data_IF_449475659561
#
_entry.id   IF_449475659561
#
_cell.length_a   1.000
_cell.length_b   1.000
_cell.length_c   1.000
_cell.angle_alpha   90.00
_cell.angle_beta   90.00
_cell.angle_gamma   90.00
#
_symmetry.space_group_name_H-M   'P 1'
#
loop_
_entity.id
_entity.type
_entity.pdbx_description
1 polymer ?
#
# COMPACT_ATOMS: atom_id res chain seq x y z
N UNK A 1 24.51 -81.93 39.91
CA UNK A 1 25.34 -81.37 39.27
C UNK A 1 25.04 -80.07 38.27
N UNK A 2 24.81 -79.36 39.42
CA UNK A 2 25.37 -78.12 38.91
C UNK A 2 25.93 -77.34 37.82
N UNK A 3 25.42 -76.38 37.51
CA UNK A 3 25.66 -75.20 36.74
C UNK A 3 25.45 -73.77 37.26
N UNK A 4 26.01 -72.92 37.66
CA UNK A 4 25.86 -71.76 38.48
C UNK A 4 25.04 -70.43 37.79
N UNK A 5 24.09 -69.60 38.50
CA UNK A 5 23.85 -68.63 37.85
C UNK A 5 24.79 -67.05 37.63
N UNK A 6 24.56 -66.77 36.95
CA UNK A 6 24.97 -65.37 36.95
C UNK A 6 23.95 -64.35 36.96
N UNK A 7 23.42 -63.71 37.92
CA UNK A 7 22.47 -62.77 39.05
C UNK A 7 22.84 -61.32 37.75
N UNK A 8 21.81 -60.79 37.20
CA UNK A 8 22.26 -59.21 37.27
C UNK A 8 21.34 -58.59 37.27
N UNK A 9 21.98 -57.76 38.38
CA UNK A 9 20.76 -56.62 39.18
C UNK A 9 20.23 -55.76 38.41
N UNK A 10 18.31 -56.13 38.11
CA UNK A 10 17.41 -54.84 37.91
C UNK A 10 17.18 -54.03 38.44
N UNK A 11 17.80 -52.74 38.48
CA UNK A 11 17.39 -51.62 39.30
C UNK A 11 16.01 -50.73 38.63
N UNK A 12 15.18 -51.00 39.37
CA UNK A 12 13.36 -50.19 38.56
C UNK A 12 14.06 -49.20 38.82
N UNK A 13 13.58 -48.67 37.79
CA UNK A 13 13.16 -46.87 38.13
C UNK A 13 11.92 -46.74 38.39
N UNK A 14 11.31 -46.40 38.88
CA UNK A 14 9.52 -45.82 39.31
C UNK A 14 9.42 -44.33 38.64
N UNK A 15 9.48 -44.50 37.21
CA UNK A 15 9.25 -43.21 36.83
C UNK A 15 8.02 -42.43 37.28
N UNK A 16 7.79 -41.78 38.14
CA UNK A 16 6.66 -40.35 38.50
C UNK A 16 6.41 -40.02 37.62
N UNK A 17 5.45 -40.57 36.64
CA UNK A 17 4.37 -39.68 35.79
C UNK A 17 3.53 -38.40 36.54
N UNK A 18 4.60 -37.16 36.73
CA UNK A 18 3.34 -36.38 36.90
C UNK A 18 2.72 -35.62 35.63
N UNK A 19 1.53 -35.80 35.92
CA UNK A 19 0.27 -35.51 34.90
C UNK A 19 0.34 -34.04 34.50
N UNK A 20 0.44 -32.99 33.93
CA UNK A 20 0.47 -31.84 33.85
C UNK A 20 -0.80 -31.65 33.50
N UNK A 21 -2.00 -31.36 34.18
CA UNK A 21 -3.34 -30.81 33.78
C UNK A 21 -3.08 -29.55 33.41
N UNK A 22 -3.01 -29.89 31.82
CA UNK A 22 -3.10 -28.18 31.29
C UNK A 22 -4.20 -27.69 31.40
N UNK A 23 -4.66 -26.59 32.32
CA UNK A 23 -6.03 -25.88 32.49
C UNK A 23 -6.18 -25.24 31.61
N UNK A 24 -7.63 -25.13 30.44
CA UNK A 24 -7.35 -24.47 29.73
C UNK A 24 -7.70 -22.93 30.20
N UNK A 25 -6.70 -22.13 29.70
CA UNK A 25 -6.96 -20.97 30.11
C UNK A 25 -8.38 -20.26 29.75
N UNK A 26 -9.70 -20.34 30.47
CA UNK A 26 -10.79 -19.60 30.00
C UNK A 26 -10.51 -18.22 28.88
N UNK A 27 -10.73 -18.94 27.75
CA UNK A 27 -11.17 -17.85 26.53
C UNK A 27 -11.66 -16.33 27.39
N UNK A 28 -11.43 -15.02 27.35
CA UNK A 28 -11.49 -13.99 27.16
C UNK A 28 -12.37 -13.58 26.30
N UNK A 29 -13.86 -13.28 26.75
CA UNK A 29 -15.14 -12.73 26.34
C UNK A 29 -14.53 -11.51 24.99
N UNK A 30 -15.00 -11.53 23.89
CA UNK A 30 -14.72 -10.27 23.23
C UNK A 30 -15.27 -9.53 23.37
N UNK A 31 -15.11 -8.38 23.39
CA UNK A 31 -15.52 -6.89 24.43
C UNK A 31 -15.58 -6.24 22.90
N UNK A 32 -16.79 -5.42 23.56
CA UNK A 32 -17.32 -4.07 22.44
C UNK A 32 -17.23 -2.91 23.07
N UNK A 33 -15.87 -2.08 22.75
CA UNK A 33 -15.65 -0.35 23.21
C UNK A 33 -16.38 0.50 22.65
N UNK A 34 -16.56 1.54 22.71
CA UNK A 34 -16.95 2.34 22.07
C UNK A 34 -16.05 3.89 22.19
N UNK A 35 -16.23 5.18 21.46
CA UNK A 35 -15.34 6.05 21.50
C UNK A 35 -17.01 7.36 21.04
N UNK A 36 -16.88 8.23 21.60
CA UNK A 36 -17.37 9.24 21.29
C UNK A 36 -16.72 10.45 22.12
N UNK A 37 -17.07 11.82 21.44
CA UNK A 37 -15.97 12.71 21.75
C UNK A 37 -16.05 13.52 22.94
N UNK A 38 -17.66 13.52 23.14
CA UNK A 38 -18.07 14.11 24.44
C UNK A 38 -17.96 12.80 25.85
N UNK A 39 -17.32 11.43 25.13
CA UNK A 39 -16.99 10.30 25.89
C UNK A 39 -18.48 9.55 26.80
N UNK A 40 -19.46 10.33 25.97
CA UNK A 40 -20.96 9.84 26.64
C UNK A 40 -21.08 8.59 25.19
N UNK A 41 -21.29 7.14 25.69
CA UNK A 41 -22.06 6.65 24.48
C UNK A 41 -22.40 5.21 25.17
N UNK A 42 -23.10 4.11 24.69
CA UNK A 42 -23.06 2.87 24.79
C UNK A 42 -23.01 2.06 23.26
N UNK A 43 -22.68 0.66 23.05
CA UNK A 43 -22.54 0.12 22.43
C UNK A 43 -23.88 -0.25 21.15
N UNK A 44 -25.16 0.25 21.37
CA UNK A 44 -25.90 0.88 20.51
C UNK A 44 -26.49 2.45 20.62
N UNK A 45 -26.19 3.17 21.14
CA UNK A 45 -26.75 4.75 20.99
C UNK A 45 -25.38 5.42 21.66
N UNK A 46 -24.93 6.10 20.37
CA UNK A 46 -24.06 7.25 20.60
C UNK A 46 -24.30 8.80 21.99
N UNK A 47 -25.44 8.86 21.87
CA UNK A 47 -25.97 9.63 22.54
C UNK A 47 -26.64 9.54 24.00
N UNK A 48 -26.06 8.60 24.30
CA UNK A 48 -26.38 7.68 25.72
C UNK A 48 -25.73 8.95 26.76
N UNK A 49 -25.80 8.40 27.86
CA UNK A 49 -25.06 9.32 28.68
C UNK A 49 -24.18 8.40 30.05
N UNK A 50 -23.82 7.03 29.36
CA UNK A 50 -22.97 6.11 30.23
C UNK A 50 -21.53 6.44 29.58
N UNK A 51 -20.87 6.90 30.68
CA UNK A 51 -19.22 7.00 30.29
C UNK A 51 -18.89 6.14 29.35
N UNK A 52 -18.00 6.17 28.63
CA UNK A 52 -17.48 5.27 27.73
C UNK A 52 -16.08 6.22 27.30
N UNK A 53 -15.39 6.06 26.14
CA UNK A 53 -13.66 6.56 26.00
C UNK A 53 -13.89 7.94 25.07
N UNK A 54 -13.08 8.79 25.42
CA UNK A 54 -13.50 10.12 24.38
C UNK A 54 -12.45 10.02 23.55
N UNK A 55 -11.48 9.14 23.57
CA UNK A 55 -10.30 9.23 22.12
C UNK A 55 -10.04 8.04 21.52
N UNK A 56 -9.90 7.47 20.42
CA UNK A 56 -9.49 6.61 20.24
C UNK A 56 -8.46 5.46 20.09
N UNK A 57 -7.40 6.66 20.70
CA UNK A 57 -6.06 5.89 20.82
C UNK A 57 -6.42 5.07 22.41
N UNK A 58 -7.39 6.12 23.55
CA UNK A 58 -7.59 5.22 24.65
C UNK A 58 -8.11 3.48 24.81
N UNK A 59 -9.11 4.06 23.74
CA UNK A 59 -10.03 2.48 23.56
C UNK A 59 -8.96 1.33 22.20
N UNK A 60 -8.63 1.72 21.76
CA UNK A 60 -7.27 0.74 21.03
C UNK A 60 -6.16 0.37 22.73
N UNK A 61 -5.66 1.18 23.15
CA UNK A 61 -4.83 0.64 24.31
C UNK A 61 -5.34 -0.39 25.29
N UNK A 62 -6.67 0.11 25.79
CA UNK A 62 -7.85 -0.86 26.32
C UNK A 62 -8.56 -2.29 25.57
N UNK A 63 -7.84 -2.40 24.51
CA UNK A 63 -8.71 -3.04 23.93
C UNK A 63 -7.67 -4.61 23.55
N UNK A 64 -7.90 -5.58 23.10
CA UNK A 64 -7.66 -7.23 23.48
C UNK A 64 -8.17 -7.59 22.08
N UNK A 65 -7.29 -8.67 22.12
CA UNK A 65 -7.20 -9.88 20.34
C UNK A 65 -8.77 -9.90 20.35
N UNK A 66 -9.22 -9.55 19.20
CA UNK A 66 -10.40 -9.96 18.92
C UNK A 66 -11.59 -8.97 19.66
N UNK A 67 -11.51 -7.72 20.11
CA UNK A 67 -12.30 -6.90 20.65
C UNK A 67 -13.05 -5.79 19.10
N UNK A 68 -14.16 -5.19 19.15
CA UNK A 68 -14.45 -4.34 18.50
C UNK A 68 -14.46 -2.76 19.06
N UNK A 69 -13.88 -1.89 18.24
CA UNK A 69 -14.05 -0.26 18.83
C UNK A 69 -14.86 -0.30 17.70
N UNK A 70 -16.01 0.67 18.03
CA UNK A 70 -16.85 1.47 17.49
C UNK A 70 -16.76 3.15 17.78
N UNK A 71 -16.34 3.62 17.27
CA UNK A 71 -16.18 5.09 17.07
C UNK A 71 -17.59 5.82 16.54
N UNK A 72 -18.53 6.45 17.37
CA UNK A 72 -19.40 7.63 17.29
C UNK A 72 -18.72 8.82 15.93
N UNK A 73 -19.47 9.40 15.85
CA UNK A 73 -19.80 10.17 15.01
C UNK A 73 -18.94 11.64 15.40
N UNK A 74 -17.86 11.93 15.27
CA UNK A 74 -17.21 12.78 15.57
C UNK A 74 -15.67 13.59 14.97
N UNK A 75 -14.91 14.61 15.32
CA UNK A 75 -13.71 14.80 15.33
C UNK A 75 -12.76 14.67 16.35
N UNK A 76 -11.97 13.29 15.84
CA UNK A 76 -10.74 12.81 16.69
C UNK A 76 -9.04 13.42 16.22
N UNK A 77 -8.93 14.24 16.46
CA UNK A 77 -7.36 15.24 16.36
C UNK A 77 -6.61 14.13 17.25
N UNK A 78 -6.05 12.73 16.25
CA UNK A 78 -4.80 12.74 17.08
C UNK A 78 -4.14 11.88 16.76
N UNK A 79 -3.19 10.95 16.49
CA UNK A 79 -2.18 9.38 16.30
C UNK A 79 -2.68 8.56 16.85
N UNK A 80 -3.00 7.48 16.05
CA UNK A 80 -3.87 5.87 16.63
C UNK A 80 -2.86 4.30 15.86
N UNK A 81 -1.81 3.92 17.24
CA UNK A 81 -1.20 2.97 17.18
C UNK A 81 -1.35 1.78 17.60
N UNK A 82 -2.07 1.08 16.66
CA UNK A 82 -2.37 -0.22 16.58
C UNK A 82 -1.88 -1.34 17.01
N UNK A 83 -1.54 -2.02 18.35
CA UNK A 83 -0.34 -3.10 18.24
C UNK A 83 -0.88 -4.32 18.93
N UNK A 84 -2.45 -4.68 19.30
CA UNK A 84 -3.23 -5.58 19.11
C UNK A 84 -3.36 -6.54 18.31
N UNK A 85 -3.25 -7.35 18.27
CA UNK A 85 -3.95 -8.61 16.89
C UNK A 85 -5.30 -8.62 16.66
N UNK A 86 -5.99 -8.85 15.69
CA UNK A 86 -7.00 -9.29 15.89
C UNK A 86 -7.99 -7.97 15.97
N UNK A 87 -8.15 -6.88 16.22
CA UNK A 87 -9.21 -5.95 16.24
C UNK A 87 -9.71 -5.45 14.89
N UNK A 88 -10.95 -5.00 15.77
CA UNK A 88 -12.21 -4.41 14.64
C UNK A 88 -12.39 -3.05 15.00
N UNK A 89 -12.08 -1.91 14.23
CA UNK A 89 -11.69 -0.25 14.53
C UNK A 89 -12.90 0.12 13.62
N UNK A 90 -14.36 0.17 13.78
CA UNK A 90 -14.92 0.67 12.32
C UNK A 90 -15.66 1.72 13.07
N UNK A 91 -16.11 3.08 12.46
CA UNK A 91 -16.93 4.13 12.64
C UNK A 91 -18.52 3.65 12.29
N UNK A 92 -19.28 4.10 12.98
CA UNK A 92 -20.56 3.47 13.24
C UNK A 92 -21.26 4.98 12.39
N UNK A 93 -21.54 5.38 11.87
CA UNK A 93 -22.18 6.05 10.90
C UNK A 93 -21.19 5.82 9.44
N UNK A 94 -21.39 5.86 8.29
CA UNK A 94 -20.16 5.68 7.04
C UNK A 94 -19.21 7.12 6.94
N UNK A 95 -18.04 7.04 6.93
CA UNK A 95 -17.57 8.70 7.02
C UNK A 95 -18.25 9.70 8.41
N UNK A 96 -18.47 9.23 9.23
CA UNK A 96 -19.03 9.86 10.72
C UNK A 96 -17.93 9.77 11.69
N UNK A 97 -16.99 9.10 11.71
CA UNK A 97 -16.10 9.08 12.74
C UNK A 97 -14.78 9.85 11.66
N UNK A 98 -14.05 11.28 12.23
CA UNK A 98 -13.48 11.48 11.54
C UNK A 98 -11.71 12.07 12.10
N UNK A 99 -11.02 11.21 11.98
CA UNK A 99 -9.58 10.95 12.42
C UNK A 99 -8.78 11.95 11.59
N UNK A 100 -8.20 12.48 12.34
CA UNK A 100 -7.63 14.08 12.18
C UNK A 100 -6.16 14.27 11.92
N UNK A 101 -5.56 14.74 11.41
CA UNK A 101 -3.80 14.85 11.79
C UNK A 101 -3.74 15.40 13.01
N UNK A 102 -3.22 15.40 14.17
CA UNK A 102 -2.85 16.61 15.22
C UNK A 102 -1.94 17.61 14.69
N UNK A 103 -1.77 18.60 15.46
CA UNK A 103 -0.80 19.63 15.10
C UNK A 103 1.02 19.36 14.78
N UNK A 104 1.06 18.52 15.95
CA UNK A 104 2.53 18.03 15.81
C UNK A 104 2.01 15.99 15.63
N UNK A 105 2.34 15.85 14.41
CA UNK A 105 2.87 14.67 14.18
C UNK A 105 4.60 14.15 14.79
N UNK A 106 4.21 13.01 15.48
CA UNK A 106 5.36 11.99 15.77
C UNK A 106 5.44 10.95 14.99
N UNK A 107 7.22 10.17 14.99
CA UNK A 107 7.45 9.88 14.11
C UNK A 107 6.45 8.10 14.46
N UNK A 108 6.26 7.39 13.39
CA UNK A 108 6.29 7.22 11.98
C UNK A 108 5.37 8.23 11.53
N UNK A 109 4.86 9.43 11.64
CA UNK A 109 4.16 10.26 10.78
C UNK A 109 2.98 9.70 10.06
N UNK A 110 2.21 8.89 10.59
CA UNK A 110 1.14 8.63 10.38
C UNK A 110 0.12 8.86 11.43
N UNK A 111 -1.06 9.24 10.74
CA UNK A 111 -2.75 9.44 11.66
C UNK A 111 -2.95 8.07 12.43
N UNK A 112 -3.41 6.88 11.65
CA UNK A 112 -3.13 5.49 12.12
C UNK A 112 -2.36 4.73 11.51
N UNK A 113 -1.85 3.94 12.77
CA UNK A 113 -0.43 3.15 12.40
C UNK A 113 -0.68 1.26 12.94
N UNK A 114 -0.52 0.09 12.03
CA UNK A 114 -0.84 -1.01 12.65
C UNK A 114 0.61 -1.17 12.71
N UNK A 115 1.13 -1.44 14.11
CA UNK A 115 2.50 -1.56 13.95
C UNK A 115 2.73 -3.08 14.85
N UNK A 116 3.11 -4.16 14.07
CA UNK A 116 3.24 -5.61 14.26
C UNK A 116 2.07 -5.84 14.75
N UNK A 117 1.07 -5.27 14.67
CA UNK A 117 -0.61 -6.12 14.68
C UNK A 117 -1.19 -6.98 13.35
N UNK A 118 -1.67 -8.32 13.97
CA UNK A 118 -2.58 -8.87 12.56
C UNK A 118 -3.38 -8.82 12.75
N UNK A 119 -3.83 -9.01 11.29
CA UNK A 119 -5.32 -9.39 11.56
C UNK A 119 -6.32 -7.77 11.90
N UNK A 120 -5.83 -7.09 11.77
CA UNK A 120 -6.70 -5.82 12.26
C UNK A 120 -7.68 -5.12 11.24
N UNK A 121 -8.63 -4.90 11.30
CA UNK A 121 -9.99 -4.62 10.06
C UNK A 121 -9.78 -2.74 10.83
N UNK A 122 -9.61 -2.21 9.73
CA UNK A 122 -9.92 -0.71 10.24
C UNK A 122 -11.30 -0.45 8.89
N UNK A 123 -11.96 0.20 9.40
CA UNK A 123 -13.67 0.57 8.40
C UNK A 123 -14.55 1.90 8.76
N UNK A 124 -14.95 2.06 7.57
CA UNK A 124 -16.01 3.55 7.24
C UNK A 124 -15.18 4.48 7.85
N UNK A 125 -14.14 4.86 8.75
CA UNK A 125 -13.97 6.00 8.61
C UNK A 125 -13.53 7.30 7.68
N UNK A 126 -13.65 8.20 7.99
CA UNK A 126 -12.82 9.78 7.40
C UNK A 126 -11.50 9.49 7.93
N UNK A 127 -10.09 9.68 7.18
CA UNK A 127 -8.97 9.86 7.47
C UNK A 127 -8.11 10.92 7.31
N UNK A 128 -8.06 12.06 7.45
CA UNK A 128 -7.79 13.20 7.01
C UNK A 128 -6.83 13.93 7.58
N UNK A 129 -5.45 14.25 6.74
CA UNK A 129 -4.54 15.86 6.92
C UNK A 129 -5.08 17.11 6.87
N UNK A 130 -4.82 18.21 6.61
CA UNK A 130 -3.39 17.89 6.02
C UNK A 130 -2.23 17.76 7.44
N UNK A 131 -1.40 17.87 7.04
CA UNK A 131 -0.34 18.11 8.12
C UNK A 131 0.37 19.32 8.47
N UNK A 132 0.14 19.99 9.56
CA UNK A 132 0.21 21.30 9.96
C UNK A 132 1.43 22.17 9.37
N UNK A 133 2.66 21.80 8.59
CA UNK A 133 3.85 22.28 7.88
C UNK A 133 4.01 22.16 6.45
N UNK A 134 5.01 22.98 5.84
CA UNK A 134 4.84 23.38 4.83
C UNK A 134 5.80 21.98 3.97
N UNK A 135 6.26 20.98 4.99
CA UNK A 135 7.26 20.16 4.27
C UNK A 135 7.51 18.67 5.42
N UNK A 136 7.12 17.70 5.35
CA UNK A 136 7.60 16.56 5.53
C UNK A 136 6.84 16.38 7.10
N UNK A 137 5.09 16.86 7.00
CA UNK A 137 4.82 17.75 8.21
C UNK A 137 3.66 16.02 8.69
N UNK A 138 3.36 15.82 7.29
CA UNK A 138 2.34 14.11 7.37
C UNK A 138 3.12 13.29 6.49
N UNK A 139 3.20 12.17 7.09
CA UNK A 139 3.92 10.91 6.07
C UNK A 139 2.43 9.96 5.68
N UNK A 140 1.68 9.64 6.07
CA UNK A 140 0.69 8.57 6.24
C UNK A 140 -0.47 8.97 7.12
N UNK A 141 -2.04 8.72 6.25
CA UNK A 141 -3.09 8.51 6.62
C UNK A 141 -3.08 7.15 6.98
N UNK A 142 -2.96 6.23 6.26
CA UNK A 142 -2.84 4.88 7.29
C UNK A 142 -1.65 4.02 6.70
N UNK A 143 -0.63 3.37 8.01
CA UNK A 143 0.31 2.77 7.84
C UNK A 143 0.78 1.70 8.57
N UNK A 144 0.80 0.64 7.91
CA UNK A 144 1.10 -0.89 8.25
C UNK A 144 2.24 -1.54 7.92
N UNK A 145 3.23 -1.53 9.28
CA UNK A 145 4.30 -1.99 9.34
C UNK A 145 4.90 -2.94 10.48
N UNK A 146 5.83 -3.72 10.81
CA UNK A 146 6.27 -4.40 11.57
C UNK A 146 6.07 -5.56 11.75
N UNK A 147 5.73 -5.95 9.93
CA UNK A 147 5.51 -7.50 10.03
C UNK A 147 3.84 -7.47 10.15
N UNK A 148 2.84 -6.28 10.73
CA UNK A 148 1.34 -6.45 10.58
C UNK A 148 0.43 -6.37 9.19
N UNK A 149 -0.68 -6.62 9.90
CA UNK A 149 -1.56 -7.20 8.89
C UNK A 149 -2.60 -6.35 9.13
N UNK A 150 -3.39 -6.01 7.98
CA UNK A 150 -5.11 -5.47 8.05
C UNK A 150 -5.59 -5.04 6.77
N UNK A 151 -7.26 -5.46 7.30
CA UNK A 151 -7.77 -5.02 6.13
C UNK A 151 -8.05 -3.45 6.30
N UNK A 152 -8.37 -3.09 5.39
CA UNK A 152 -8.40 -1.68 5.27
C UNK A 152 -9.73 -1.27 4.27
N UNK A 153 -10.98 -0.60 4.65
CA UNK A 153 -12.15 -0.90 3.67
C UNK A 153 -13.02 -0.23 3.79
N UNK A 154 -13.74 0.44 3.06
CA UNK A 154 -14.92 1.57 2.97
C UNK A 154 -14.34 3.01 3.55
N UNK A 155 -12.96 3.19 3.48
CA UNK A 155 -12.49 5.03 4.26
C UNK A 155 -12.77 5.65 3.14
N UNK A 156 -12.47 6.68 3.77
CA UNK A 156 -12.44 7.89 2.72
C UNK A 156 -11.01 8.41 3.55
N UNK A 157 -9.79 8.29 2.54
CA UNK A 157 -8.52 9.00 3.10
C UNK A 157 -7.86 10.20 2.02
N UNK A 158 -8.25 10.76 2.62
CA UNK A 158 -7.80 12.75 2.48
C UNK A 158 -7.03 13.59 2.53
N UNK A 159 -6.58 14.53 1.90
CA UNK A 159 -5.63 15.33 2.42
C UNK A 159 -4.19 15.07 2.87
N UNK A 160 -3.59 13.94 2.52
CA UNK A 160 -2.42 13.17 3.11
C UNK A 160 -1.32 14.11 2.57
N UNK A 161 -0.92 15.53 2.84
CA UNK A 161 -0.32 16.10 2.20
C UNK A 161 0.45 17.23 3.35
N UNK A 162 1.15 18.02 3.20
CA UNK A 162 1.60 19.16 3.43
C UNK A 162 0.72 19.98 3.58
N UNK A 163 0.53 21.52 3.82
CA UNK A 163 -0.29 22.39 3.86
C UNK A 163 1.00 23.63 3.69
N UNK A 164 1.21 24.52 2.67
CA UNK A 164 0.40 24.00 1.65
C UNK A 164 1.30 22.77 0.67
N UNK A 165 0.79 22.23 -0.74
CA UNK A 165 1.37 21.24 -1.38
C UNK A 165 3.00 20.81 -1.69
N UNK A 166 3.84 20.59 -1.19
CA UNK A 166 5.37 20.93 -1.01
C UNK A 166 5.89 19.22 -2.81
N UNK A 167 7.47 19.77 -2.24
CA UNK A 167 7.60 18.68 -2.84
C UNK A 167 8.69 17.70 -2.63
N UNK A 168 8.04 17.34 -1.16
CA UNK A 168 9.24 16.88 0.17
C UNK A 168 8.89 15.36 0.21
N UNK A 169 8.19 14.93 -0.93
CA UNK A 169 8.03 13.36 -1.08
C UNK A 169 7.68 12.55 0.49
N UNK A 170 6.92 13.45 0.61
CA UNK A 170 6.13 12.54 2.05
C UNK A 170 4.33 12.64 1.42
N UNK A 171 3.62 11.84 2.23
CA UNK A 171 2.09 12.35 2.12
C UNK A 171 1.30 11.19 1.14
N UNK A 172 1.38 9.80 1.66
CA UNK A 172 1.09 8.48 1.31
C UNK A 172 -0.59 8.15 2.22
N UNK A 173 -1.42 8.07 0.89
CA UNK A 173 -2.60 7.62 1.48
C UNK A 173 -2.58 6.48 3.01
N UNK A 174 -1.94 4.86 1.73
CA UNK A 174 -1.91 3.84 2.43
C UNK A 174 -0.44 3.40 2.66
N UNK A 175 0.76 3.03 2.93
CA UNK A 175 1.59 2.85 3.16
C UNK A 175 1.64 1.51 3.88
N UNK A 176 1.93 0.26 2.81
CA UNK A 176 2.40 -0.74 3.76
C UNK A 176 4.03 -1.42 3.33
N UNK A 177 4.51 -1.66 4.25
CA UNK A 177 6.05 -1.71 4.81
C UNK A 177 6.83 -0.86 3.93
N UNK A 178 7.68 -0.78 4.15
CA UNK A 178 8.89 0.33 4.02
C UNK A 178 10.82 -0.09 3.57
N UNK A 179 11.05 0.19 2.69
CA UNK A 179 12.66 -0.36 2.20
C UNK A 179 13.43 0.07 3.01
N UNK A 180 13.37 1.73 2.44
CA UNK A 180 14.14 2.51 3.52
C UNK A 180 14.25 2.16 5.09
N UNK A 181 13.31 1.42 6.10
CA UNK A 181 12.92 1.42 7.21
C UNK A 181 13.37 0.31 7.16
N UNK A 182 13.46 -1.01 6.33
CA UNK A 182 13.18 -2.25 6.38
C UNK A 182 12.33 -2.90 7.13
N UNK A 183 11.56 -2.47 6.90
CA UNK A 183 9.95 -2.87 7.49
C UNK A 183 8.78 -4.03 6.41
N UNK A 184 7.87 -4.57 6.88
CA UNK A 184 7.14 -5.29 6.27
C UNK A 184 5.98 -5.21 6.55
N UNK A 185 4.94 -5.51 6.16
CA UNK A 185 3.27 -5.97 6.46
C UNK A 185 2.54 -6.21 5.13
N UNK A 186 1.60 -6.43 5.81
CA UNK A 186 0.77 -6.89 4.65
C UNK A 186 -0.85 -6.33 4.78
N UNK A 187 -1.23 -6.25 3.69
CA UNK A 187 -2.77 -5.49 3.65
C UNK A 187 -4.21 -6.08 2.01
N UNK A 188 -5.21 -5.80 2.63
CA UNK A 188 -6.34 -6.04 2.05
C UNK A 188 -7.10 -4.83 1.70
N UNK A 189 -6.67 -4.47 0.53
CA UNK A 189 -7.17 -2.28 1.02
C UNK A 189 -8.57 -2.72 -0.50
N UNK A 190 -9.57 -2.42 0.09
CA UNK A 190 -10.59 -2.59 -0.05
C UNK A 190 -12.01 -1.41 -0.34
N UNK A 191 -12.26 -0.25 -1.62
CA UNK A 191 -13.45 0.09 -1.61
C UNK A 191 -13.18 1.37 -0.71
N UNK A 192 -11.99 1.60 -0.54
CA UNK A 192 -11.66 3.11 -0.24
C UNK A 192 -11.81 4.19 -1.47
N UNK A 193 -12.75 5.77 -0.81
CA UNK A 193 -12.08 6.68 -2.06
C UNK A 193 -10.62 7.19 -1.32
N UNK A 194 -9.54 7.37 -1.94
CA UNK A 194 -8.60 7.83 -1.47
C UNK A 194 -8.08 9.37 -2.37
N UNK A 195 -8.02 10.56 -1.88
CA UNK A 195 -7.69 11.67 -2.99
C UNK A 195 -6.98 12.78 -2.00
N UNK A 196 -6.62 13.44 -3.01
CA UNK A 196 -5.36 14.55 -2.66
C UNK A 196 -4.22 14.44 -1.96
N UNK A 197 -3.56 13.33 -1.80
CA UNK A 197 -2.55 12.71 -0.90
C UNK A 197 -1.44 13.38 -2.00
N UNK A 198 -0.17 13.78 -1.42
CA UNK A 198 0.90 14.61 -2.02
C UNK A 198 2.23 13.71 -2.53
N UNK A 199 2.41 12.37 -2.37
CA UNK A 199 3.41 11.45 -3.25
C UNK A 199 2.73 10.41 -3.13
N UNK A 200 2.19 9.55 -2.71
CA UNK A 200 1.21 8.46 -3.34
C UNK A 200 -0.18 8.14 -2.93
N UNK A 201 -1.37 7.65 -3.64
CA UNK A 201 -2.14 7.04 -2.66
C UNK A 201 -1.99 5.56 -2.17
N UNK A 202 -1.47 4.60 -2.94
CA UNK A 202 -1.52 3.91 -1.95
C UNK A 202 0.17 3.05 -2.50
N UNK A 203 0.63 3.06 -1.28
CA UNK A 203 2.15 1.80 -1.63
C UNK A 203 2.44 1.26 -0.90
N UNK A 204 2.87 0.03 -1.43
CA UNK A 204 3.40 -1.46 -1.02
C UNK A 204 4.83 -1.72 -1.69
N UNK A 205 5.75 -1.45 -0.36
CA UNK A 205 7.21 -1.25 -0.50
C UNK A 205 7.95 -2.25 0.21
N UNK A 206 9.12 -2.52 0.21
CA UNK A 206 10.01 -3.55 0.38
C UNK A 206 9.39 -5.31 0.02
N UNK A 207 10.57 -5.84 0.34
CA UNK A 207 10.53 -7.38 0.29
C UNK A 207 10.04 -7.47 0.99
N UNK A 208 9.06 -8.78 1.23
CA UNK A 208 8.39 -9.30 2.54
C UNK A 208 7.22 -8.74 2.43
N UNK A 209 6.73 -7.46 1.42
CA UNK A 209 5.37 -6.64 2.03
C UNK A 209 4.40 -7.33 0.58
N UNK A 210 2.94 -7.54 1.04
CA UNK A 210 2.05 -7.79 -0.07
C UNK A 210 0.85 -7.31 -0.06
N UNK A 211 -0.05 -6.76 -0.99
CA UNK A 211 -1.33 -6.42 -0.53
C UNK A 211 -2.32 -6.91 -1.84
N UNK A 212 -3.40 -7.31 -1.41
CA UNK A 212 -4.48 -7.37 -2.73
C UNK A 212 -5.28 -5.36 -2.43
N UNK A 213 -5.20 -4.94 -3.67
CA UNK A 213 -5.71 -3.82 -3.47
C UNK A 213 -7.01 -3.81 -4.99
N UNK A 214 -8.00 -3.79 -4.43
CA UNK A 214 -9.48 -3.64 -5.14
C UNK A 214 -10.38 -2.99 -4.82
N UNK A 215 -11.48 -2.45 -5.78
CA UNK A 215 -12.13 -1.52 -5.91
C UNK A 215 -12.03 -0.36 -5.18
N UNK A 216 -11.03 0.58 -5.15
CA UNK A 216 -10.80 1.62 -4.40
C UNK A 216 -10.34 2.75 -5.76
N UNK A 217 -11.24 3.98 -5.20
CA UNK A 217 -11.29 5.11 -5.86
C UNK A 217 -9.53 5.81 -5.47
N UNK A 218 -9.01 6.26 -6.55
CA UNK A 218 -7.45 6.84 -6.14
C UNK A 218 -7.80 7.93 -7.33
N UNK A 219 -7.73 9.42 -6.50
CA UNK A 219 -7.43 10.64 -7.06
C UNK A 219 -6.05 11.45 -6.80
N UNK A 220 -5.47 11.87 -7.59
CA UNK A 220 -4.24 12.68 -7.45
C UNK A 220 -4.55 14.46 -7.03
N UNK A 221 -3.78 15.51 -6.78
CA UNK A 221 -4.37 16.45 -7.16
C UNK A 221 -4.63 17.38 -8.48
N UNK A 222 -4.30 16.31 -9.61
CA UNK A 222 -4.35 16.69 -10.61
C UNK A 222 -2.91 17.35 -11.43
N UNK A 223 -2.59 18.05 -12.35
CA UNK A 223 -1.29 18.58 -13.11
C UNK A 223 -0.95 19.23 -11.76
N UNK A 224 0.50 18.99 -11.35
CA UNK A 224 0.96 19.70 -10.82
C UNK A 224 2.63 20.05 -10.89
N UNK A 225 3.51 20.93 -10.76
CA UNK A 225 4.51 20.98 -10.75
C UNK A 225 5.53 21.11 -9.22
N UNK A 226 5.06 20.44 -8.25
CA UNK A 226 5.70 20.35 -7.05
C UNK A 226 5.86 19.04 -6.93
N UNK A 227 5.55 18.05 -7.32
CA UNK A 227 5.46 16.50 -6.69
C UNK A 227 5.24 15.41 -8.28
N UNK A 228 5.85 14.58 -8.57
CA UNK A 228 5.34 13.25 -9.40
C UNK A 228 4.48 12.50 -8.55
N UNK A 229 3.53 12.59 -8.19
CA UNK A 229 2.66 11.74 -7.96
C UNK A 229 2.67 10.10 -8.48
N UNK A 230 2.24 9.13 -7.85
CA UNK A 230 2.05 7.83 -8.00
C UNK A 230 0.26 7.61 -7.37
N UNK A 231 -0.55 6.95 -8.22
CA UNK A 231 -1.64 6.58 -7.54
C UNK A 231 -1.71 5.37 -7.04
N UNK A 232 -1.21 4.62 -7.22
CA UNK A 232 -0.67 3.10 -6.80
C UNK A 232 0.41 2.64 -6.83
N UNK A 233 1.64 2.81 -6.13
CA UNK A 233 3.15 1.89 -6.39
C UNK A 233 3.64 0.61 -5.50
N UNK A 234 3.91 -0.27 -6.10
CA UNK A 234 4.20 -1.42 -5.77
C UNK A 234 5.58 -1.80 -5.62
N UNK A 235 6.53 -1.41 -5.10
CA UNK A 235 7.97 -1.04 -5.00
C UNK A 235 9.10 -2.29 -4.64
N UNK A 236 10.35 -2.67 -4.68
CA UNK A 236 11.47 -2.83 -4.25
C UNK A 236 11.06 -4.20 -3.95
N UNK A 237 10.91 -4.78 -4.51
CA UNK A 237 10.51 -6.40 -4.20
C UNK A 237 9.20 -6.44 -3.56
N UNK A 238 8.35 -5.54 -2.90
CA UNK A 238 7.37 -5.92 -3.17
C UNK A 238 5.90 -6.29 -3.73
N UNK A 239 4.65 -7.42 -3.80
CA UNK A 239 4.06 -8.05 -4.31
C UNK A 239 2.67 -7.53 -4.40
N UNK A 240 1.73 -7.71 -5.03
CA UNK A 240 0.23 -7.52 -5.33
C UNK A 240 -0.43 -7.65 -5.96
N UNK A 241 -1.75 -8.20 -5.95
CA UNK A 241 -2.83 -7.76 -6.74
C UNK A 241 -3.58 -6.65 -7.07
N UNK A 242 -3.59 -5.79 -7.86
CA UNK A 242 -4.57 -4.86 -8.38
C UNK A 242 -5.34 -4.75 -9.13
N UNK A 243 -6.47 -4.93 -8.62
CA UNK A 243 -7.64 -4.84 -9.60
C UNK A 243 -9.05 -4.42 -9.44
N UNK A 244 -10.04 -3.72 -10.37
CA UNK A 244 -10.76 -3.40 -10.63
C UNK A 244 -10.96 -1.82 -9.66
N UNK A 245 -9.73 -1.28 -9.47
CA UNK A 245 -10.07 0.09 -8.84
C UNK A 245 -10.00 1.34 -10.55
N UNK A 246 -10.20 2.25 -9.91
CA UNK A 246 -10.03 3.50 -10.56
C UNK A 246 -9.22 4.68 -10.22
N UNK A 247 -8.44 5.10 -10.46
CA UNK A 247 -7.14 5.73 -10.65
C UNK A 247 -6.92 7.13 -11.53
N UNK A 248 -6.90 8.16 -10.73
CA UNK A 248 -6.95 9.71 -11.50
C UNK A 248 -6.12 10.38 -11.15
N UNK A 249 -6.00 11.26 -12.15
CA UNK A 249 -5.22 12.69 -11.84
C UNK A 249 -3.99 12.41 -11.62
N UNK A 250 -3.11 11.77 -12.15
CA UNK A 250 -1.83 11.54 -11.10
C UNK A 250 -0.72 12.41 -12.87
N UNK A 251 -0.47 13.89 -12.80
CA UNK A 251 0.15 14.21 -13.53
C UNK A 251 1.23 15.09 -13.39
N UNK A 252 2.39 15.09 -13.47
CA UNK A 252 3.43 16.13 -13.34
C UNK A 252 4.04 16.46 -14.22
N UNK A 253 3.85 18.34 -14.36
CA UNK A 253 4.37 19.13 -15.47
C UNK A 253 5.90 19.86 -15.35
N UNK A 254 6.57 19.24 -14.12
CA UNK A 254 7.93 19.38 -14.40
C UNK A 254 8.94 18.36 -15.14
N UNK A 255 10.45 18.28 -15.35
CA UNK A 255 11.18 17.88 -16.31
C UNK A 255 11.64 16.52 -15.19
N UNK A 256 11.73 15.62 -16.16
CA UNK A 256 12.78 14.52 -15.95
C UNK A 256 12.06 13.14 -15.28
N UNK A 257 11.05 13.33 -14.36
CA UNK A 257 10.02 12.67 -14.06
C UNK A 257 8.61 12.79 -14.30
N UNK A 258 8.20 11.29 -14.19
CA UNK A 258 6.86 11.49 -14.67
C UNK A 258 6.20 10.98 -13.37
N UNK A 259 4.96 11.37 -13.40
CA UNK A 259 3.42 10.81 -12.19
C UNK A 259 3.21 9.76 -12.79
N UNK A 260 2.44 8.66 -12.29
CA UNK A 260 2.08 7.63 -12.69
C UNK A 260 0.75 7.07 -12.14
N UNK A 261 -0.44 6.47 -13.19
CA UNK A 261 -1.41 5.68 -12.29
C UNK A 261 -1.14 4.51 -11.44
N UNK A 262 -0.10 4.15 -12.05
CA UNK A 262 -0.08 2.52 -11.55
C UNK A 262 1.49 2.32 -11.68
N UNK A 263 2.41 2.29 -10.47
CA UNK A 263 3.63 1.88 -10.61
C UNK A 263 4.48 0.74 -10.20
N UNK A 264 4.39 -0.10 -11.31
CA UNK A 264 5.73 -0.78 -10.30
C UNK A 264 7.11 -1.06 -10.72
N UNK A 265 7.66 -0.86 -9.79
CA UNK A 265 8.88 -0.07 -10.09
C UNK A 265 9.76 -0.71 -9.33
N UNK A 266 10.80 -2.07 -9.34
CA UNK A 266 11.91 -3.00 -8.88
C UNK A 266 11.27 -4.35 -8.55
N UNK A 267 10.16 -4.49 -9.11
CA UNK A 267 9.30 -5.66 -7.98
C UNK A 267 8.56 -6.50 -9.49
N UNK A 268 8.77 -7.58 -9.26
CA UNK A 268 8.32 -8.65 -10.29
C UNK A 268 7.28 -9.05 -9.67
N UNK A 269 6.33 -10.20 -10.84
CA UNK A 269 5.10 -11.04 -10.34
C UNK A 269 4.47 -10.51 -9.87
N UNK A 270 3.76 -8.97 -9.94
CA UNK A 270 2.92 -7.76 -9.76
C UNK A 270 1.71 -8.54 -10.92
N UNK A 271 0.68 -8.39 -10.57
CA UNK A 271 -0.40 -8.62 -11.30
C UNK A 271 -1.49 -7.26 -11.31
N UNK A 272 -1.78 -6.47 -12.45
CA UNK A 272 -2.36 -5.50 -12.58
C UNK A 272 -3.71 -5.92 -13.69
N UNK A 273 -4.94 -6.01 -13.18
CA UNK A 273 -5.94 -6.34 -14.02
C UNK A 273 -6.88 -5.19 -13.74
N UNK A 274 -8.29 -5.09 -14.62
CA UNK A 274 -9.35 -5.05 -15.28
C UNK A 274 -9.43 -3.29 -14.30
N UNK A 275 -8.26 -2.56 -14.13
CA UNK A 275 -8.59 -1.64 -13.75
C UNK A 275 -8.85 0.17 -15.07
N UNK A 276 -9.44 0.65 -14.21
CA UNK A 276 -9.59 1.68 -14.74
C UNK A 276 -9.05 2.72 -14.51
N UNK A 277 -8.01 3.60 -15.47
CA UNK A 277 -6.45 4.42 -14.92
C UNK A 277 -6.87 5.94 -16.09
N UNK A 278 -7.15 6.69 -15.42
CA UNK A 278 -7.41 8.09 -16.44
C UNK A 278 -6.30 9.48 -15.87
N UNK A 279 -5.93 10.50 -16.84
CA UNK A 279 -5.54 11.77 -16.78
C UNK A 279 -3.91 11.39 -15.99
N UNK A 280 -3.40 10.38 -16.31
CA UNK A 280 -2.04 10.17 -15.25
C UNK A 280 -1.10 10.43 -16.82
N UNK A 281 -0.14 11.20 -16.36
CA UNK A 281 0.86 11.09 -17.28
C UNK A 281 1.39 10.05 -17.95
N UNK A 282 2.12 9.02 -16.98
CA UNK A 282 2.09 7.38 -17.17
C UNK A 282 0.63 7.20 -16.98
N UNK A 283 -0.02 5.84 -17.79
CA UNK A 283 -0.87 5.33 -17.48
C UNK A 283 -0.44 4.41 -16.39
N UNK A 284 0.07 3.25 -17.28
CA UNK A 284 0.78 2.07 -16.32
C UNK A 284 2.25 2.11 -16.18
N UNK A 285 2.87 2.10 -15.55
CA UNK A 285 4.32 1.53 -15.48
C UNK A 285 5.09 0.43 -15.10
N UNK A 286 5.82 -0.33 -15.65
CA UNK A 286 6.57 -1.21 -15.09
C UNK A 286 8.25 -1.07 -15.93
N UNK A 287 9.10 -0.07 -14.05
CA UNK A 287 10.27 -0.03 -14.65
C UNK A 287 11.25 -0.68 -13.49
N UNK A 288 12.46 -0.27 -14.06
CA UNK A 288 13.82 -0.84 -13.44
C UNK A 288 14.71 -0.21 -13.33
N UNK A 289 15.56 0.32 -12.01
CA UNK A 289 17.18 1.40 -12.59
C UNK A 289 18.09 -0.07 -12.24
N UNK A 290 17.91 -0.89 -11.50
CA UNK A 290 18.37 -1.47 -10.56
C UNK A 290 19.19 -0.95 -9.27
N UNK A 291 18.65 -0.22 -8.36
CA UNK A 291 18.35 0.78 -7.95
C UNK A 291 18.91 0.37 -6.02
N UNK A 292 17.50 -0.71 -5.91
CA UNK A 292 17.57 -0.96 -5.06
C UNK A 292 16.92 -2.50 -4.98
N UNK A 293 16.22 -3.00 -6.03
CA UNK A 293 16.24 -4.15 -6.67
C UNK A 293 16.35 -4.74 -8.16
N UNK A 294 17.01 -5.52 -8.76
CA UNK A 294 17.63 -5.28 -9.88
C UNK A 294 15.92 -5.43 -11.42
N UNK A 295 15.29 -5.68 -10.54
CA UNK A 295 14.09 -6.12 -11.66
C UNK A 295 12.74 -5.62 -11.68
N UNK A 296 11.73 -5.22 -12.50
CA UNK A 296 10.52 -5.51 -12.60
C UNK A 296 9.98 -6.37 -13.60
N UNK A 297 10.11 -7.44 -14.05
CA UNK A 297 9.97 -8.38 -14.58
C UNK A 297 8.86 -9.68 -13.83
N UNK A 298 8.41 -10.32 -15.28
CA UNK A 298 7.14 -11.25 -15.06
C UNK A 298 5.83 -10.62 -14.76
N UNK A 299 6.03 -9.28 -14.73
CA UNK A 299 4.13 -8.28 -14.13
C UNK A 299 3.10 -8.76 -15.54
N UNK A 300 2.40 -8.98 -14.64
CA UNK A 300 0.77 -8.34 -16.02
C UNK A 300 0.28 -7.57 -15.82
N UNK A 301 -0.03 -6.79 -17.23
CA UNK A 301 -1.14 -6.09 -17.14
C UNK A 301 -2.09 -5.98 -18.01
N UNK A 302 -2.89 -6.65 -17.45
CA UNK A 302 -4.12 -7.28 -18.32
C UNK A 302 -5.67 -6.65 -18.08
N UNK A 303 -6.42 -6.64 -19.41
CA UNK A 303 -7.52 -5.95 -19.06
C UNK A 303 -8.26 -4.78 -18.41
N UNK A 304 -7.38 -3.97 -18.52
CA UNK A 304 -6.81 -2.31 -18.28
C UNK A 304 -7.47 -1.45 -19.17
N UNK A 305 -8.45 -0.48 -18.58
CA UNK A 305 -8.54 0.75 -19.75
C UNK A 305 -8.17 2.07 -19.23
N UNK A 306 -7.25 2.36 -20.20
CA UNK A 306 -6.60 3.54 -19.86
C UNK A 306 -6.72 4.34 -20.77
N UNK A 307 -7.55 5.71 -20.48
CA UNK A 307 -7.69 6.99 -20.88
C UNK A 307 -7.81 8.59 -20.47
N UNK A 308 -8.01 9.30 -21.05
CA UNK A 308 -8.01 10.65 -20.58
C UNK A 308 -6.60 11.26 -21.43
N UNK A 309 -6.14 12.28 -20.65
CA UNK A 309 -4.66 12.40 -20.83
C UNK A 309 -3.87 11.71 -20.46
N UNK A 310 -2.74 11.51 -21.74
CA UNK A 310 -1.38 11.02 -20.79
C UNK A 310 -0.29 11.16 -22.25
N UNK A 311 0.96 11.13 -21.77
CA UNK A 311 2.19 10.75 -22.33
C UNK A 311 2.67 9.55 -22.64
N UNK A 312 2.21 8.27 -21.76
CA UNK A 312 2.51 6.51 -21.72
C UNK A 312 1.16 5.76 -21.51
N UNK A 313 0.33 5.03 -22.33
CA UNK A 313 0.02 4.47 -21.53
C UNK A 313 0.71 3.34 -20.81
N UNK A 314 0.82 2.09 -21.11
CA UNK A 314 1.59 1.34 -20.59
C UNK A 314 3.30 1.31 -21.00
N UNK A 315 4.41 1.34 -20.02
CA UNK A 315 5.30 1.27 -19.91
C UNK A 315 6.02 0.08 -19.80
N UNK A 316 6.92 -0.43 -20.14
CA UNK A 316 7.76 -1.47 -20.04
C UNK A 316 9.28 -1.07 -19.66
N UNK A 317 10.02 -0.99 -18.72
CA UNK A 317 11.07 -0.10 -19.31
C UNK A 317 12.36 -0.73 -18.39
N UNK A 318 13.23 -1.25 -18.68
CA UNK A 318 14.73 -1.04 -17.45
C UNK A 318 16.10 0.26 -18.36
N UNK A 319 16.28 0.73 -17.40
CA UNK A 319 17.11 1.82 -17.39
C UNK A 319 18.31 1.85 -16.86
N UNK A 320 19.53 1.81 -17.50
CA UNK A 320 20.83 1.94 -17.21
C UNK A 320 21.17 3.64 -16.57
N UNK A 321 21.12 3.79 -15.21
CA UNK A 321 21.26 5.09 -14.94
C UNK A 321 22.58 5.19 -13.90
N UNK A 322 23.33 6.41 -14.63
CA UNK A 322 24.51 7.07 -13.76
C UNK A 322 24.10 7.46 -12.46
N UNK A 323 24.95 6.84 -11.55
CA UNK A 323 24.52 7.49 -9.89
C UNK A 323 23.56 6.95 -9.12
N UNK A 324 22.59 5.65 -10.22
CA UNK A 324 21.37 5.12 -9.70
C UNK A 324 21.61 3.70 -9.92
N UNK A 325 22.12 3.18 -10.92
CA UNK A 325 22.33 1.72 -11.25
C UNK A 325 23.38 1.51 -10.16
N UNK A 326 23.24 -0.29 -9.51
CA UNK A 326 24.11 -0.36 -9.09
C UNK A 326 24.20 -2.09 -9.59
N UNK A 327 23.60 -2.97 -10.63
CA UNK A 327 23.67 -3.98 -11.62
C UNK A 327 22.73 -3.53 -12.62
N UNK A 328 22.37 -4.49 -13.78
CA UNK A 328 22.17 -4.37 -15.13
C UNK A 328 20.29 -4.38 -14.46
N UNK A 329 19.87 -3.38 -14.86
CA UNK A 329 18.06 -3.49 -14.62
C UNK A 329 17.51 -4.36 -15.68
N UNK A 330 16.41 -4.83 -15.00
CA UNK A 330 15.59 -6.27 -15.61
C UNK A 330 14.11 -5.53 -15.77
N UNK A 331 13.37 -5.39 -16.98
CA UNK A 331 12.21 -5.44 -17.61
C UNK A 331 11.51 -7.06 -18.45
N UNK A 332 12.10 -7.94 -17.88
CA UNK A 332 11.70 -9.43 -18.80
C UNK A 332 10.38 -9.84 -18.53
N UNK A 333 10.19 -11.13 -19.54
CA UNK A 333 9.25 -12.03 -19.25
C UNK A 333 7.51 -11.05 -19.15
N UNK A 334 7.27 -9.81 -19.04
CA UNK A 334 6.29 -8.38 -18.38
C UNK A 334 5.21 -8.94 -19.80
N UNK A 335 3.93 -9.12 -19.53
CA UNK A 335 3.14 -9.27 -20.23
C UNK A 335 1.90 -7.99 -20.48
N UNK A 336 1.63 -7.38 -21.66
CA UNK A 336 0.61 -6.15 -21.95
C UNK A 336 -0.50 -7.18 -22.54
N UNK A 337 -1.69 -7.12 -22.23
CA UNK A 337 -2.36 -8.11 -22.79
C UNK A 337 -3.76 -7.64 -22.73
N UNK A 338 -4.71 -7.53 -23.84
CA UNK A 338 -6.33 -6.98 -23.94
C UNK A 338 -6.69 -6.07 -22.88
N UNK A 339 -5.66 -4.93 -22.80
CA UNK A 339 -5.93 -3.60 -22.69
C UNK A 339 -6.55 -2.26 -23.44
N UNK A 340 -7.20 -1.81 -22.98
CA UNK A 340 -7.96 -1.08 -23.92
C UNK A 340 -7.19 0.53 -23.42
N UNK A 341 -6.39 1.09 -24.44
CA UNK A 341 -5.58 2.55 -24.17
C UNK A 341 -5.70 3.20 -25.18
N UNK A 342 -6.50 4.67 -24.56
CA UNK A 342 -7.02 5.54 -25.48
C UNK A 342 -6.36 6.92 -25.24
N UNK A 343 -5.76 7.63 -25.86
CA UNK A 343 -5.52 8.99 -25.61
C UNK A 343 -6.95 10.14 -25.77
N UNK A 344 -7.31 10.90 -25.51
CA UNK A 344 -8.61 11.58 -25.55
C UNK A 344 -8.17 13.45 -26.18
N UNK A 345 -6.60 13.27 -26.60
CA UNK A 345 -6.23 14.93 -26.65
C UNK A 345 -4.89 15.08 -27.10
N UNK A 346 -4.78 15.74 -28.87
CA UNK A 346 -3.17 15.96 -29.31
C UNK A 346 -3.86 17.25 -29.64
N UNK A 347 -2.20 17.82 -29.29
CA UNK A 347 -0.47 17.70 -29.94
C UNK A 347 0.00 17.97 -28.68
N UNK A 348 1.22 17.00 -28.10
CA UNK A 348 2.51 17.19 -27.95
C UNK A 348 3.35 16.11 -29.00
N UNK A 349 4.74 15.99 -29.15
CA UNK A 349 5.75 15.59 -29.26
C UNK A 349 5.94 13.76 -28.69
N UNK A 350 5.63 12.91 -29.14
CA UNK A 350 6.36 11.52 -28.58
C UNK A 350 5.55 11.12 -27.46
N UNK A 351 4.02 11.21 -27.71
CA UNK A 351 3.21 10.15 -27.06
C UNK A 351 3.04 8.87 -27.54
N UNK A 352 3.21 7.91 -26.47
CA UNK A 352 3.29 6.76 -26.80
C UNK A 352 2.49 5.66 -26.34
N UNK A 353 1.55 4.66 -26.67
CA UNK A 353 0.37 3.69 -26.36
C UNK A 353 1.35 2.89 -25.40
N UNK A 354 2.12 2.17 -26.11
CA UNK A 354 2.36 1.00 -25.12
C UNK A 354 4.13 1.02 -25.52
N UNK A 355 4.88 1.34 -24.65
CA UNK A 355 6.26 1.64 -24.77
C UNK A 355 7.34 -0.29 -24.27
N UNK A 356 7.75 -0.34 -24.97
CA UNK A 356 8.78 -1.83 -24.40
C UNK A 356 10.46 -1.16 -25.23
N UNK A 357 11.07 -0.90 -23.69
CA UNK A 357 12.35 -0.92 -24.31
C UNK A 357 13.83 -0.69 -23.01
N UNK A 358 14.78 -0.62 -23.66
CA UNK A 358 15.62 0.17 -22.49
C UNK A 358 16.27 1.19 -22.61
N UNK A 359 16.86 1.62 -21.65
CA UNK A 359 18.12 2.81 -22.11
C UNK A 359 19.34 2.86 -21.21
N UNK A 360 20.16 3.94 -21.41
CA UNK A 360 21.86 4.10 -20.92
C UNK A 360 21.54 5.43 -20.72
N UNK A 361 21.34 5.89 -19.20
CA UNK A 361 21.70 7.67 -19.03
C UNK A 361 22.61 7.73 -18.57
N UNK A 362 23.91 8.10 -19.05
CA UNK A 362 25.00 8.46 -18.42
C UNK A 362 26.15 7.54 -19.00
N UNK A 363 27.14 7.12 -18.29
CA UNK A 363 28.17 6.36 -17.91
C UNK A 363 28.06 5.03 -16.94
N UNK A 364 26.91 4.44 -17.19
CA UNK A 364 26.43 3.66 -15.36
C UNK A 364 27.60 2.00 -15.55
N UNK A 365 27.77 1.72 -16.71
CA UNK A 365 28.65 0.56 -17.06
C UNK A 365 27.98 -0.57 -17.01
N UNK A 366 26.76 -0.30 -16.90
CA UNK A 366 25.60 -1.44 -16.48
C UNK A 366 24.54 -1.51 -18.01
N UNK A 367 24.11 -2.93 -18.44
CA UNK A 367 23.23 -3.01 -19.89
C UNK A 367 21.92 -3.58 -19.21
N UNK A 368 21.25 -2.63 -19.58
CA UNK A 368 19.63 -2.98 -19.50
C UNK A 368 18.77 -3.93 -20.07
N UNK A 369 17.83 -4.56 -19.82
CA UNK A 369 17.70 -5.44 -20.57
C UNK A 369 15.88 -5.46 -20.40
N UNK A 370 14.99 -5.33 -21.48
CA UNK A 370 13.70 -5.79 -21.76
C UNK A 370 12.94 -6.63 -22.73
N UNK A 371 13.62 -7.93 -22.33
CA UNK A 371 13.97 -9.98 -23.02
C UNK A 371 12.14 -9.85 -22.54
N UNK A 372 11.65 -10.92 -24.09
CA UNK A 372 10.60 -12.23 -23.94
C UNK A 372 9.36 -10.86 -23.54
N UNK A 373 9.21 -9.47 -23.78
CA UNK A 373 8.09 -9.04 -23.47
C UNK A 373 7.08 -9.16 -24.15
N UNK A 374 6.05 -9.17 -23.87
CA UNK A 374 4.45 -9.79 -24.83
C UNK A 374 3.10 -8.52 -25.15
N UNK A 375 3.27 -7.80 -25.63
CA UNK A 375 2.00 -7.15 -26.01
C UNK A 375 1.51 -7.79 -27.09
N UNK A 376 0.33 -7.93 -26.33
CA UNK A 376 -0.77 -9.03 -27.25
C UNK A 376 -2.25 -8.18 -26.92
N UNK A 377 -3.21 -8.31 -27.88
CA UNK A 377 -4.63 -8.34 -28.38
C UNK A 377 -5.18 -6.42 -27.83
N UNK A 378 -3.95 -5.56 -27.60
CA UNK A 378 -4.45 -4.53 -27.11
C UNK A 378 -5.21 -3.79 -28.13
N UNK A 379 -6.06 -3.19 -27.63
CA UNK A 379 -6.32 -1.61 -28.41
C UNK A 379 -5.76 -0.75 -28.15
N UNK A 380 -5.17 -0.11 -28.94
CA UNK A 380 -4.75 1.65 -28.84
C UNK A 380 -5.37 2.60 -30.34
N UNK A 381 -5.58 3.54 -29.11
CA UNK A 381 -6.03 4.09 -30.30
C UNK A 381 -5.65 5.97 -29.26
N UNK A 382 -5.40 6.83 -30.49
CA UNK A 382 -5.09 8.26 -29.89
C UNK A 382 -3.69 8.87 -29.63
N UNK A 383 -2.48 7.60 -29.77
CA UNK A 383 -1.25 7.96 -29.86
C UNK A 383 -0.42 8.02 -31.27
N UNK A 384 0.57 9.06 -30.93
CA UNK A 384 1.30 9.65 -31.99
C UNK A 384 2.16 8.05 -32.73
N UNK A 385 2.84 7.12 -31.59
CA UNK A 385 2.89 5.83 -31.46
C UNK A 385 2.44 4.87 -30.68
N UNK A 386 1.54 4.18 -31.41
CA UNK A 386 0.68 3.45 -30.80
C UNK A 386 1.16 2.08 -30.01
N UNK A 387 2.75 1.72 -30.87
CA UNK A 387 3.51 0.89 -29.88
C UNK A 387 5.03 1.13 -30.50
N UNK A 388 6.01 1.57 -29.51
CA UNK A 388 7.53 1.74 -29.31
C UNK A 388 7.93 0.37 -29.26
N UNK A 389 8.57 -0.23 -29.88
CA UNK A 389 9.44 -1.51 -29.05
C UNK A 389 10.69 -1.19 -29.78
N UNK A 390 11.94 -1.21 -28.59
CA UNK A 390 13.17 -1.30 -29.13
C UNK A 390 13.85 -2.38 -29.42
N UNK A 391 12.99 -3.53 -29.50
CA UNK A 391 14.04 -4.73 -30.31
C UNK A 391 14.74 -5.59 -28.77
N UNK A 392 14.47 -5.38 -27.53
CA UNK A 392 15.27 -5.51 -26.48
C UNK A 392 15.32 -7.12 -26.05
#
# INVERSE_FOLDING_TARGET
MIRANKMMSGIIFTAAVLGFFIVPTPARAVSTLVVDDDGMATPTNCDAVDSTYFTVTAAVAASSAGDTIKVCDGLYQEQVTITTNSITLISVNHWGAKILAPLVMIDSKAIVRVNGATGVTITGFEISGPGAGACGSLSYGIRVDGGGSATIQNNHITLIRDEPLSGCQNGVGIGVGRNAESTTGTATILNNVIDTYQKGGIVIDNTGSSALIAGNQITGVASTMSIAQNGIQVSRGAKAEIRENQVDGNWFSGAFWTATGILVFESDSVKVQGNTVSNSQTGIDMESWCWKRPSASNNQVMQNTIDGESDFGVSVAAFAFEGYSTCNPLANNNKVDSNSITSANFPGNGDTGIFVGTDVIGNPGYVPTAYNNKVISNTIFGYTTPIDDQGT
#
